data_IF_490848198702
#
_entry.id   IF_490848198702
#
_cell.length_a   1.000
_cell.length_b   1.000
_cell.length_c   1.000
_cell.angle_alpha   90.00
_cell.angle_beta   90.00
_cell.angle_gamma   90.00
#
_symmetry.space_group_name_H-M   'P 1'
#
loop_
_entity.id
_entity.type
_entity.pdbx_description
1 polymer ?
#
# COMPACT_ATOMS: atom_id res chain seq x y z
N UNK A 1 -0.47 -10.16 -31.08
CA UNK A 1 -2.20 -10.00 -30.08
C UNK A 1 -1.89 -8.35 -30.30
N UNK A 2 -3.35 -7.97 -30.11
CA UNK A 2 -3.70 -6.36 -29.86
C UNK A 2 -4.37 -6.96 -28.07
N UNK A 3 -3.04 -6.37 -27.56
CA UNK A 3 -3.42 -5.70 -25.88
C UNK A 3 -4.32 -4.73 -25.93
N UNK A 4 -5.25 -5.25 -25.17
CA UNK A 4 -6.69 -4.36 -24.66
C UNK A 4 -5.94 -3.80 -22.99
N UNK A 5 -6.34 -2.77 -22.91
CA UNK A 5 -5.86 -1.90 -22.02
C UNK A 5 -7.57 -2.92 -20.82
N UNK A 6 -8.58 -3.29 -20.87
CA UNK A 6 -9.71 -3.86 -20.41
C UNK A 6 -8.86 -5.26 -19.85
N UNK A 7 -8.09 -6.12 -20.48
CA UNK A 7 -7.22 -7.06 -19.86
C UNK A 7 -6.98 -6.76 -18.55
N UNK A 8 -5.98 -5.77 -18.28
CA UNK A 8 -5.42 -4.72 -16.86
C UNK A 8 -5.87 -4.08 -16.40
N UNK A 9 -7.54 -4.63 -16.25
CA UNK A 9 -8.50 -3.14 -15.46
C UNK A 9 -7.65 -3.43 -13.54
N UNK A 10 -7.24 -4.05 -13.06
CA UNK A 10 -7.10 -4.12 -11.84
C UNK A 10 -5.64 -3.51 -11.70
N UNK A 11 -4.79 -4.17 -12.48
CA UNK A 11 -3.02 -3.04 -12.85
C UNK A 11 -3.52 -1.71 -12.59
N UNK A 12 -4.46 -1.54 -13.38
CA UNK A 12 -4.87 0.02 -13.83
C UNK A 12 -5.27 0.64 -12.64
N UNK A 13 -5.85 0.21 -11.65
CA UNK A 13 -6.45 0.53 -10.74
C UNK A 13 -5.28 0.67 -9.58
N UNK A 14 -4.49 -0.34 -9.13
CA UNK A 14 -3.29 -0.03 -8.56
C UNK A 14 -2.15 1.04 -8.93
N UNK A 15 -2.34 1.08 -10.13
CA UNK A 15 -1.49 2.07 -10.76
C UNK A 15 -2.19 3.78 -10.34
N UNK A 16 -2.93 3.93 -10.60
CA UNK A 16 -4.49 5.18 -10.29
C UNK A 16 -3.66 5.17 -8.80
N UNK A 17 -3.90 4.17 -7.34
CA UNK A 17 -4.14 4.57 -6.06
C UNK A 17 -2.59 4.75 -5.59
N UNK A 18 -1.36 3.90 -6.49
CA UNK A 18 -0.22 3.96 -6.38
C UNK A 18 0.51 5.00 -6.47
N UNK A 19 0.09 5.91 -7.69
CA UNK A 19 0.30 7.12 -8.20
C UNK A 19 -0.43 8.10 -7.22
N UNK A 20 -1.58 8.23 -7.11
CA UNK A 20 -2.15 9.11 -5.26
C UNK A 20 -1.67 9.14 -4.26
N UNK A 21 -0.77 7.87 -3.88
CA UNK A 21 -0.25 7.59 -2.61
C UNK A 21 1.40 8.01 -2.83
N UNK A 22 1.79 8.45 -3.86
CA UNK A 22 3.36 8.68 -4.20
C UNK A 22 3.90 7.15 -4.22
N UNK A 23 3.24 6.17 -4.20
CA UNK A 23 4.27 4.43 -3.61
C UNK A 23 4.74 4.53 -5.84
N UNK A 24 4.26 4.90 -6.93
CA UNK A 24 4.93 4.68 -8.03
C UNK A 24 4.92 6.04 -8.38
N UNK A 25 6.15 6.07 -9.05
CA UNK A 25 6.46 7.20 -9.97
C UNK A 25 6.04 7.29 -11.22
N UNK A 26 6.10 8.28 -12.17
CA UNK A 26 5.79 8.25 -13.45
C UNK A 26 6.23 7.48 -14.34
N UNK A 27 7.61 7.76 -14.30
CA UNK A 27 8.59 6.97 -15.18
C UNK A 27 8.39 5.48 -14.93
N UNK A 28 7.79 4.72 -13.40
CA UNK A 28 7.55 3.19 -13.71
C UNK A 28 6.31 3.05 -14.13
N UNK A 29 5.30 3.92 -14.56
CA UNK A 29 4.23 3.65 -15.02
C UNK A 29 4.54 4.34 -16.73
N UNK A 30 5.10 4.41 -17.06
CA UNK A 30 5.87 4.82 -18.88
C UNK A 30 6.61 3.67 -18.92
N UNK A 31 7.47 2.84 -18.01
CA UNK A 31 8.32 1.54 -18.35
C UNK A 31 6.95 0.58 -18.42
N UNK A 32 6.54 0.54 -17.53
CA UNK A 32 4.88 -0.83 -17.81
C UNK A 32 4.31 -0.12 -18.99
N UNK A 33 3.71 0.86 -19.57
CA UNK A 33 3.12 0.93 -20.85
C UNK A 33 4.33 0.66 -21.70
N UNK A 34 5.71 1.26 -22.00
CA UNK A 34 6.50 0.63 -22.79
C UNK A 34 6.64 -0.77 -23.26
N UNK A 35 6.54 -1.53 -22.00
CA UNK A 35 6.23 -2.94 -22.11
C UNK A 35 5.35 -3.19 -23.13
N UNK A 36 4.08 -2.67 -23.03
CA UNK A 36 3.03 -3.02 -24.32
C UNK A 36 3.31 -2.54 -25.55
N UNK A 37 4.06 -1.38 -25.85
CA UNK A 37 4.20 -0.65 -27.00
C UNK A 37 5.69 -1.60 -27.70
N UNK A 38 6.53 -2.07 -26.75
CA UNK A 38 7.81 -2.93 -27.47
C UNK A 38 6.87 -4.16 -27.91
N UNK A 39 5.92 -4.64 -27.47
CA UNK A 39 5.99 -6.52 -27.80
C UNK A 39 4.50 -6.46 -28.45
N UNK A 40 4.01 -5.66 -28.31
CA UNK A 40 2.80 -5.60 -29.50
C UNK A 40 2.89 -5.46 -31.30
N UNK A 41 2.67 -5.66 -31.92
CA UNK A 41 2.64 -5.19 -33.16
C UNK A 41 1.64 -4.26 -33.76
N UNK A 42 0.58 -3.68 -32.70
CA UNK A 42 -0.03 -2.97 -32.79
C UNK A 42 -0.59 -2.31 -31.58
N UNK A 43 0.02 -1.91 -30.48
CA UNK A 43 -0.08 -1.40 -29.47
C UNK A 43 -1.57 -0.85 -29.17
N UNK A 44 -2.48 -0.54 -28.41
CA UNK A 44 -3.86 -0.09 -28.04
C UNK A 44 -2.96 2.03 -27.73
N UNK A 45 -3.85 2.70 -28.36
CA UNK A 45 -3.85 4.13 -28.11
C UNK A 45 -3.62 4.23 -26.69
N UNK A 46 -4.20 3.90 -25.60
CA UNK A 46 -4.25 3.63 -24.22
C UNK A 46 -3.01 3.92 -23.71
N UNK A 47 -2.08 2.74 -24.06
CA UNK A 47 -0.32 2.60 -23.69
C UNK A 47 0.22 3.65 -24.54
N UNK A 48 0.12 4.22 -25.80
CA UNK A 48 0.80 4.56 -26.30
C UNK A 48 0.88 6.33 -25.37
N UNK A 49 -0.78 6.88 -25.27
CA UNK A 49 -1.01 7.86 -24.51
C UNK A 49 -0.44 7.81 -23.18
N UNK A 50 -0.49 7.04 -22.55
CA UNK A 50 0.26 6.29 -21.45
C UNK A 50 1.91 6.78 -20.93
N UNK A 51 2.31 6.19 -22.20
CA UNK A 51 3.78 6.68 -21.82
C UNK A 51 4.53 7.79 -22.42
N UNK A 52 3.67 8.46 -23.45
CA UNK A 52 3.30 10.27 -23.96
C UNK A 52 3.49 10.95 -23.06
N UNK A 53 2.60 10.69 -21.58
CA UNK A 53 2.13 11.46 -20.39
C UNK A 53 3.42 12.21 -20.47
N UNK A 54 3.59 13.48 -19.31
CA UNK A 54 4.54 14.73 -19.68
C UNK A 54 4.52 14.54 -17.92
N UNK A 55 3.48 14.35 -17.11
CA UNK A 55 3.58 14.85 -15.64
C UNK A 55 2.30 13.74 -15.26
N UNK A 56 2.75 13.43 -13.79
CA UNK A 56 2.30 12.55 -13.15
C UNK A 56 0.70 12.78 -12.94
N UNK A 57 0.01 13.90 -13.19
CA UNK A 57 -1.21 14.22 -13.21
C UNK A 57 -2.03 13.86 -14.51
N UNK A 58 -1.19 14.37 -16.07
CA UNK A 58 -1.45 13.79 -17.22
C UNK A 58 -1.72 12.09 -17.17
N UNK A 59 -1.08 10.95 -16.56
CA UNK A 59 -0.69 9.68 -15.94
C UNK A 59 -2.11 9.33 -15.46
N UNK A 60 -2.40 10.19 -14.63
CA UNK A 60 -3.29 9.90 -13.56
C UNK A 60 -4.78 10.12 -14.01
N UNK A 61 -5.13 10.94 -14.91
CA UNK A 61 -6.03 11.37 -15.29
C UNK A 61 -6.44 10.39 -17.05
N UNK A 62 -5.35 9.95 -17.58
CA UNK A 62 -5.38 8.90 -18.68
C UNK A 62 -5.79 7.40 -18.30
N UNK A 63 -4.96 7.19 -17.05
CA UNK A 63 -5.65 5.99 -16.06
C UNK A 63 -7.11 5.99 -15.26
N UNK A 64 -6.93 7.06 -15.13
CA UNK A 64 -9.20 7.34 -14.31
C UNK A 64 -9.83 7.16 -15.63
N UNK A 65 -9.75 8.03 -16.73
CA UNK A 65 -10.59 8.51 -17.65
C UNK A 65 -10.89 6.42 -18.41
N UNK A 66 -9.70 5.49 -18.34
CA UNK A 66 -10.17 4.76 -18.67
C UNK A 66 -10.80 3.68 -17.66
N UNK A 67 -10.40 3.52 -16.54
CA UNK A 67 -10.83 2.92 -15.48
C UNK A 67 -12.33 3.40 -15.30
N UNK A 68 -12.79 4.31 -15.45
CA UNK A 68 -14.35 4.54 -15.07
C UNK A 68 -14.98 3.97 -16.32
N UNK A 69 -14.90 3.37 -17.16
CA UNK A 69 -15.38 2.70 -18.02
C UNK A 69 -15.03 0.97 -17.73
N UNK A 70 -14.38 0.58 -16.71
CA UNK A 70 -14.10 -0.79 -16.43
C UNK A 70 -14.58 -1.26 -15.02
N UNK A 71 -14.97 -2.53 -14.73
CA UNK A 71 -15.67 -2.86 -13.56
C UNK A 71 -14.69 -4.37 -12.80
N UNK A 72 -13.64 -3.26 -12.13
CA UNK A 72 -12.81 -4.50 -11.53
C UNK A 72 -12.70 -4.21 -10.23
N UNK A 73 -13.11 -5.33 -9.14
CA UNK A 73 -12.17 -5.25 -8.06
C UNK A 73 -10.67 -4.94 -7.79
N UNK A 74 -10.00 -4.35 -6.85
CA UNK A 74 -8.61 -4.16 -6.99
C UNK A 74 -8.12 -4.44 -5.36
N UNK A 75 -7.57 -5.89 -5.45
CA UNK A 75 -6.42 -6.21 -4.50
C UNK A 75 -5.58 -5.14 -4.28
N UNK A 76 -5.40 -4.91 -2.97
CA UNK A 76 -4.98 -3.69 -2.39
C UNK A 76 -3.22 -4.35 -2.09
N UNK A 77 -3.07 -5.68 -2.04
CA UNK A 77 -1.54 -6.12 -1.93
C UNK A 77 -0.43 -5.89 -2.46
N UNK A 78 -0.33 -5.40 -3.74
CA UNK A 78 0.47 -5.17 -4.92
C UNK A 78 0.91 -3.47 -4.60
N UNK A 79 -0.11 -2.99 -3.54
CA UNK A 79 -0.12 -2.13 -2.53
C UNK A 79 0.83 -1.40 -1.35
N UNK A 80 0.62 -2.87 -1.30
CA UNK A 80 1.57 -3.42 0.19
C UNK A 80 2.89 -3.59 -0.04
N UNK A 81 2.91 -4.28 -1.12
CA UNK A 81 4.63 -4.23 -1.67
C UNK A 81 5.08 -3.09 -2.12
N UNK A 82 4.81 -2.22 -3.22
CA UNK A 82 5.11 -1.07 -3.21
C UNK A 82 5.55 -0.29 -1.54
N UNK A 83 4.61 -0.50 -0.68
CA UNK A 83 5.07 0.58 0.59
C UNK A 83 5.98 -0.46 1.17
N UNK A 84 6.27 -1.90 0.84
CA UNK A 84 7.80 -2.40 1.31
C UNK A 84 8.72 -2.04 0.62
N UNK A 85 8.68 -1.91 -0.65
CA UNK A 85 9.62 -1.42 -1.19
C UNK A 85 10.45 -0.34 -0.84
N UNK A 86 9.27 0.62 -0.62
CA UNK A 86 9.63 2.01 -0.22
C UNK A 86 10.59 2.08 1.16
N UNK A 87 9.86 0.77 2.16
CA UNK A 87 10.67 0.83 3.30
C UNK A 87 12.11 0.26 3.33
N UNK A 88 12.37 -1.24 2.41
CA UNK A 88 13.47 -1.44 2.16
C UNK A 88 14.74 -0.66 1.50
N UNK A 89 14.45 0.28 0.19
CA UNK A 89 15.13 1.52 0.25
C UNK A 89 15.72 2.61 0.63
N UNK A 90 14.76 2.18 2.28
CA UNK A 90 14.80 3.86 3.00
C UNK A 90 14.41 4.94 2.25
N UNK A 91 13.37 5.07 0.99
CA UNK A 91 12.61 6.08 0.89
C UNK A 91 11.22 6.52 1.96
N UNK A 92 10.96 5.42 2.39
CA UNK A 92 10.40 5.69 3.78
C UNK A 92 10.81 4.81 4.89
N UNK A 93 10.00 6.01 6.10
CA UNK A 93 10.63 5.21 7.63
C UNK A 93 9.41 4.13 7.21
N UNK A 94 9.74 3.05 8.71
CA UNK A 94 8.48 2.52 9.01
C UNK A 94 7.53 2.81 9.50
N UNK A 95 7.43 4.63 10.00
CA UNK A 95 6.08 4.82 10.43
C UNK A 95 5.47 5.74 8.96
N UNK A 96 6.41 5.92 8.14
CA UNK A 96 5.96 6.47 7.11
C UNK A 96 4.68 5.33 6.63
N UNK A 97 5.37 4.47 6.31
CA UNK A 97 4.68 3.00 5.53
C UNK A 97 3.69 3.32 6.49
N UNK A 98 3.66 2.60 7.71
CA UNK A 98 2.18 2.79 8.92
C UNK A 98 1.19 3.65 8.42
N UNK A 99 2.00 5.03 8.44
CA UNK A 99 1.02 6.17 8.59
C UNK A 99 0.08 5.61 6.90
N UNK A 100 1.12 5.27 5.80
CA UNK A 100 0.38 4.50 4.57
C UNK A 100 -0.47 3.22 4.67
N UNK A 101 -0.63 2.91 5.65
CA UNK A 101 -1.29 1.49 5.63
C UNK A 101 -3.02 2.53 6.32
N UNK A 102 -2.77 3.62 6.42
CA UNK A 102 -4.31 4.29 6.90
C UNK A 102 -5.52 4.49 5.85
N UNK A 103 -4.79 4.02 4.40
CA UNK A 103 -5.39 4.50 3.39
C UNK A 103 -6.63 3.13 3.33
N UNK A 104 -5.74 1.95 3.37
CA UNK A 104 -6.59 0.14 4.04
C UNK A 104 -7.70 0.16 4.92
N UNK A 105 -7.87 1.22 5.49
CA UNK A 105 -8.64 0.45 7.05
C UNK A 105 -10.10 0.69 6.58
N UNK A 106 -10.57 1.89 5.48
CA UNK A 106 -11.90 2.28 5.38
C UNK A 106 -12.56 1.14 4.09
N UNK A 107 -11.91 0.79 3.23
CA UNK A 107 -12.38 0.29 1.78
C UNK A 107 -11.76 -0.78 1.51
N UNK A 108 -11.55 -1.95 1.93
CA UNK A 108 -10.51 -3.57 1.91
C UNK A 108 -11.36 -4.14 1.69
N UNK A 109 -12.30 -4.78 0.99
CA UNK A 109 -13.42 -5.65 0.80
C UNK A 109 -12.28 -7.62 0.62
N UNK A 110 -11.30 -6.76 -0.26
CA UNK A 110 -10.41 -8.03 -0.64
C UNK A 110 -9.32 -8.73 0.69
N UNK A 111 -9.05 -7.67 1.42
CA UNK A 111 -8.09 -8.09 2.71
C UNK A 111 -9.00 -9.18 3.22
N UNK A 112 -7.81 -10.41 4.18
CA UNK A 112 -8.53 -10.94 4.91
C UNK A 112 -8.81 -10.31 6.29
N UNK A 113 -9.65 -10.96 7.29
CA UNK A 113 -9.97 -10.39 8.83
C UNK A 113 -8.73 -10.15 9.26
N UNK A 114 -7.63 -11.22 8.83
CA UNK A 114 -6.06 -10.76 9.72
C UNK A 114 -5.41 -9.85 9.11
N UNK A 115 -5.41 -9.83 7.92
CA UNK A 115 -4.92 -8.16 7.43
C UNK A 115 -4.67 -6.99 7.96
N UNK A 116 -6.51 -6.73 8.12
CA UNK A 116 -7.46 -5.54 8.41
C UNK A 116 -6.52 -5.57 9.95
N UNK A 117 -7.12 -6.50 10.64
CA UNK A 117 -6.92 -6.61 11.70
C UNK A 117 -5.50 -6.05 12.04
N UNK A 118 -3.95 -6.13 11.45
CA UNK A 118 -2.90 -5.83 11.66
C UNK A 118 -2.32 -4.57 11.34
N UNK A 119 -3.50 -4.27 9.91
CA UNK A 119 -3.00 -2.69 9.61
C UNK A 119 -3.76 -1.65 10.32
N UNK A 120 -5.05 -2.66 11.10
CA UNK A 120 -5.76 -1.50 12.06
C UNK A 120 -4.50 -1.61 13.35
N UNK A 121 -3.94 -2.20 13.71
CA UNK A 121 -3.29 -2.38 14.88
C UNK A 121 -2.21 -1.46 14.62
N UNK A 122 -1.03 -1.53 13.40
CA UNK A 122 0.11 -1.02 13.17
C UNK A 122 0.09 0.53 12.76
N UNK A 123 -1.29 1.28 12.30
CA UNK A 123 -1.95 2.18 12.07
C UNK A 123 -1.59 2.99 13.67
N UNK A 124 -2.64 2.21 14.49
CA UNK A 124 -3.00 3.21 15.90
C UNK A 124 -1.70 3.12 17.00
N UNK A 125 -0.59 1.80 16.78
CA UNK A 125 0.47 2.10 17.24
C UNK A 125 1.25 3.06 17.03
N UNK A 126 1.52 3.08 15.21
CA UNK A 126 2.69 4.35 15.00
C UNK A 126 1.64 5.60 15.04
N UNK A 127 0.32 6.09 15.45
CA UNK A 127 -0.01 7.30 15.80
C UNK A 127 0.00 7.81 17.06
N UNK A 128 0.59 6.38 18.26
CA UNK A 128 1.10 6.19 19.78
C UNK A 128 2.48 6.78 19.39
N UNK A 129 3.40 6.71 18.57
CA UNK A 129 4.75 6.68 18.84
C UNK A 129 5.73 7.02 19.61
N UNK A 130 5.64 8.40 20.23
CA UNK A 130 5.76 9.28 20.75
C UNK A 130 5.79 9.55 22.50
N UNK A 131 4.82 8.54 22.42
CA UNK A 131 4.46 8.03 23.77
C UNK A 131 4.87 5.96 24.23
N UNK A 132 5.64 5.92 23.04
CA UNK A 132 5.89 4.07 22.85
C UNK A 132 7.47 4.72 23.78
N UNK A 133 8.11 3.53 24.40
CA UNK A 133 9.39 3.46 25.06
C UNK A 133 10.19 3.07 23.87
N UNK A 134 12.19 3.15 23.82
CA UNK A 134 12.36 2.76 22.60
C UNK A 134 12.29 1.42 21.81
N UNK A 135 12.27 0.19 22.78
CA UNK A 135 12.25 -0.88 22.72
C UNK A 135 11.18 -1.06 22.28
N UNK A 136 9.83 -0.47 22.33
CA UNK A 136 8.43 -1.10 21.70
C UNK A 136 8.76 -0.14 20.34
N UNK A 137 9.24 0.87 20.19
CA UNK A 137 9.35 1.56 18.65
C UNK A 137 10.17 0.31 18.02
N UNK A 138 11.38 -0.07 18.37
CA UNK A 138 11.99 -1.16 17.70
C UNK A 138 11.13 -2.14 17.27
N UNK A 139 10.58 -2.69 18.02
CA UNK A 139 9.64 -3.63 17.97
C UNK A 139 8.25 -3.74 16.80
N UNK A 140 7.60 -1.98 16.90
CA UNK A 140 7.17 -1.88 15.97
C UNK A 140 7.51 -1.88 14.93
N UNK A 141 8.72 -0.91 14.65
CA UNK A 141 9.29 -0.89 13.26
C UNK A 141 9.47 -2.70 12.59
N UNK A 142 9.64 -3.52 13.47
CA UNK A 142 9.91 -5.28 13.13
C UNK A 142 8.73 -5.57 12.47
N UNK A 143 7.80 -5.49 13.54
CA UNK A 143 6.53 -5.76 13.01
C UNK A 143 5.93 -5.13 11.80
N UNK A 144 6.28 -4.35 11.53
CA UNK A 144 5.67 -3.36 10.35
C UNK A 144 6.95 -4.20 8.75
N UNK A 145 8.16 -4.27 9.30
CA UNK A 145 8.44 -4.80 8.09
C UNK A 145 8.01 -6.05 7.80
N UNK A 146 8.35 -7.42 9.34
CA UNK A 146 7.61 -8.61 9.11
C UNK A 146 5.96 -8.77 8.17
N UNK A 147 5.39 -7.82 8.26
CA UNK A 147 4.07 -7.92 7.85
C UNK A 147 4.48 -6.96 6.50
N UNK A 148 4.80 -6.30 6.33
CA UNK A 148 4.71 -5.86 4.55
C UNK A 148 5.88 -6.82 3.90
N UNK A 149 6.66 -7.35 4.21
CA UNK A 149 7.59 -8.63 3.67
C UNK A 149 6.88 -9.82 3.36
N UNK A 150 5.41 -9.82 3.63
CA UNK A 150 4.22 -10.95 3.50
C UNK A 150 4.39 -10.83 1.29
N UNK A 151 4.18 -9.68 1.35
CA UNK A 151 3.71 -9.19 0.20
C UNK A 151 5.05 -8.74 -1.12
N UNK A 152 6.26 -9.34 -0.44
CA UNK A 152 7.49 -8.92 -1.55
C UNK A 152 7.42 -9.48 -3.14
N UNK A 153 6.73 -10.34 -3.21
CA UNK A 153 6.55 -11.06 -4.15
C UNK A 153 5.44 -10.44 -5.54
N UNK A 154 5.25 -9.09 -5.22
CA UNK A 154 3.99 -9.43 -5.83
C UNK A 154 4.68 -8.01 -7.10
N UNK A 155 4.46 -7.40 -8.10
CA UNK A 155 5.15 -7.01 -9.32
C UNK A 155 3.92 -6.39 -10.24
N UNK A 156 4.08 -4.86 -10.75
CA UNK A 156 2.64 -4.40 -11.52
C UNK A 156 3.29 -5.43 -12.94
N UNK A 157 4.26 -6.26 -12.81
CA UNK A 157 4.25 -7.00 -14.60
C UNK A 157 3.88 -8.65 -14.20
N UNK A 158 3.95 -8.80 -12.87
CA UNK A 158 4.02 -10.41 -12.49
C UNK A 158 2.39 -10.53 -12.38
N UNK A 159 1.48 -9.64 -12.56
CA UNK A 159 -0.53 -9.31 -12.49
C UNK A 159 -1.08 -11.05 -12.51
N UNK A 160 -0.42 -11.49 -13.72
CA UNK A 160 -1.03 -12.93 -13.90
C UNK A 160 -0.99 -13.33 -12.92
N UNK A 161 -0.16 -13.81 -11.83
CA UNK A 161 0.13 -14.37 -10.65
C UNK A 161 -0.68 -14.32 -9.79
N UNK A 162 -1.24 -13.06 -9.37
CA UNK A 162 -1.31 -12.38 -8.65
C UNK A 162 -2.61 -13.53 -7.60
N UNK A 163 -3.13 -13.53 -8.36
CA UNK A 163 -4.40 -14.77 -7.76
C UNK A 163 -4.14 -16.05 -6.77
N UNK A 164 -2.51 -16.48 -7.58
CA UNK A 164 -1.49 -17.18 -6.69
C UNK A 164 -1.45 -16.53 -5.49
N UNK A 165 -0.27 -15.99 -5.82
CA UNK A 165 0.21 -15.14 -4.51
C UNK A 165 -0.92 -14.59 -3.04
N UNK A 166 -2.01 -14.36 -3.98
CA UNK A 166 -3.61 -13.78 -2.74
C UNK A 166 -3.70 -15.44 -2.17
N UNK A 167 -3.51 -16.66 -2.63
CA UNK A 167 -3.53 -17.54 -1.66
C UNK A 167 -2.42 -18.43 -0.93
N UNK A 168 -1.44 -17.77 -1.31
CA UNK A 168 -0.46 -18.20 -0.59
C UNK A 168 -0.61 -17.16 0.53
N UNK A 169 -0.84 -15.53 0.78
CA UNK A 169 -0.86 -14.69 1.54
C UNK A 169 -2.24 -15.50 2.74
N UNK A 170 -3.00 -16.05 2.13
CA UNK A 170 -4.39 -16.50 2.78
C UNK A 170 -3.53 -17.61 3.69
N UNK A 171 -2.61 -18.78 3.28
CA UNK A 171 -2.04 -19.81 3.43
C UNK A 171 -0.99 -19.18 4.82
N UNK A 172 -0.33 -18.08 4.76
CA UNK A 172 1.00 -17.59 5.35
C UNK A 172 0.19 -16.97 6.54
N UNK A 173 -0.42 -16.28 6.49
CA UNK A 173 -1.85 -16.07 7.81
C UNK A 173 -2.57 -16.90 8.75
N UNK A 174 -2.86 -17.65 8.03
CA UNK A 174 -3.48 -18.73 8.57
C UNK A 174 -2.54 -20.12 9.51
N UNK A 175 -1.36 -20.15 8.66
CA UNK A 175 0.01 -20.90 9.56
C UNK A 175 0.54 -20.53 10.31
N UNK A 176 1.13 -19.27 10.13
CA UNK A 176 1.94 -18.14 10.63
C UNK A 176 0.89 -17.50 12.24
N UNK A 177 1.03 -17.69 13.53
CA UNK A 177 0.78 -16.81 14.38
C UNK A 177 1.88 -15.54 14.28
N UNK A 178 1.48 -14.96 13.34
CA UNK A 178 2.78 -14.23 13.04
C UNK A 178 2.76 -12.98 14.25
N UNK A 179 1.79 -12.64 15.23
CA UNK A 179 1.68 -12.03 16.63
C UNK A 179 0.71 -12.71 16.88
N UNK A 180 1.68 -13.62 18.52
CA UNK A 180 0.67 -13.70 19.72
C UNK A 180 0.01 -12.75 20.45
N UNK A 181 -0.96 -13.05 20.71
CA UNK A 181 -1.53 -11.88 21.93
C UNK A 181 -0.84 -11.37 23.26
N UNK A 182 0.23 -10.90 22.42
CA UNK A 182 1.32 -10.07 23.38
C UNK A 182 0.21 -8.60 23.67
N UNK A 183 -1.01 -8.48 24.94
CA UNK A 183 -1.50 -7.38 25.27
C UNK A 183 -0.62 -6.84 26.92
N UNK A 184 0.76 -7.22 26.66
CA UNK A 184 2.04 -6.47 27.51
C UNK A 184 1.85 -5.20 27.14
N UNK A 185 1.57 -4.46 25.55
CA UNK A 185 1.70 -3.46 25.91
C UNK A 185 -0.04 -2.42 26.10
N UNK A 186 -0.91 -3.85 26.55
CA UNK A 186 -2.39 -3.21 26.94
C UNK A 186 -2.32 -3.37 28.49
N UNK A 187 -1.33 -3.26 29.51
CA UNK A 187 -0.95 -3.59 30.99
C UNK A 187 -1.25 -2.13 30.98
N UNK A 188 -2.57 -1.25 31.79
CA UNK A 188 -2.75 -0.39 32.25
C UNK A 188 -2.40 0.28 33.58
N UNK A 189 -1.55 -0.33 34.09
CA UNK A 189 -0.98 -0.41 35.23
C UNK A 189 0.28 0.13 35.12
N UNK A 190 1.09 0.62 33.35
CA UNK A 190 2.21 1.60 33.40
C UNK A 190 2.21 2.75 32.95
N UNK A 191 0.75 3.45 33.41
CA UNK A 191 0.28 4.71 33.04
C UNK A 191 1.05 5.50 34.12
N UNK A 192 1.87 6.56 33.46
CA UNK A 192 2.62 7.31 34.67
C UNK A 192 1.83 8.30 34.69
N UNK A 193 1.10 8.83 35.93
CA UNK A 193 0.48 9.96 36.56
C UNK A 193 0.04 10.90 35.18
N UNK A 194 -1.61 11.29 35.12
CA UNK A 194 -2.01 12.09 34.30
C UNK A 194 -0.95 13.66 34.68
N UNK A 195 -0.41 13.87 33.84
CA UNK A 195 0.46 15.14 33.69
C UNK A 195 -0.52 16.54 33.40
N UNK A 196 -0.63 17.48 34.70
CA UNK A 196 -1.67 18.31 33.93
C UNK A 196 -1.86 18.98 32.55
N UNK A 197 -3.28 18.83 32.50
CA UNK A 197 -3.73 19.13 31.02
C UNK A 197 -2.95 20.68 30.11
N UNK A 198 -2.33 20.05 29.58
CA UNK A 198 -1.84 21.40 28.72
C UNK A 198 -2.48 21.28 27.08
N UNK A 199 -3.17 22.55 27.06
CA UNK A 199 -4.19 23.18 26.04
C UNK A 199 -3.70 21.92 24.46
N UNK A 200 -4.84 21.35 24.32
CA UNK A 200 -5.07 20.12 22.80
C UNK A 200 -3.62 21.37 22.11
N UNK A 201 -3.20 21.00 21.24
CA UNK A 201 -2.27 20.89 19.89
C UNK A 201 -3.36 20.83 18.91
N UNK A 202 -3.73 21.04 18.44
CA UNK A 202 -4.63 21.36 16.43
C UNK A 202 -4.06 19.56 16.09
N UNK A 203 -4.50 18.86 15.57
CA UNK A 203 -4.21 17.97 14.72
C UNK A 203 -3.49 18.50 13.74
N UNK A 204 -2.39 17.92 13.08
CA UNK A 204 -0.85 18.20 12.10
C UNK A 204 -1.42 18.40 10.48
N UNK A 205 -3.02 17.47 10.43
CA UNK A 205 -3.44 17.10 9.10
C UNK A 205 -3.96 18.36 8.83
N UNK A 206 -4.11 19.68 9.27
CA UNK A 206 -4.68 20.71 8.76
C UNK A 206 -3.73 21.67 7.38
N UNK A 207 -2.72 20.67 7.05
CA UNK A 207 -1.69 21.92 6.39
C UNK A 207 -1.14 21.23 4.65
N UNK A 208 -2.63 20.01 4.07
CA UNK A 208 -2.91 19.99 2.90
C UNK A 208 -3.87 20.75 2.34
N UNK A 209 -3.85 22.03 2.03
CA UNK A 209 -5.32 22.78 1.28
C UNK A 209 -4.42 23.05 -0.35
#
# INVERSE_FOLDING_TARGET
MNTSPFAYAEVINVLIEGLRMALFSKEQITQWADGFILHDAQPDIFFIDLALSRTREEALTILSETARTMAAETSPRPLLCAIYERLVTNDKTALESAASLGAFIWNNELLTVSERNFIQYLHYDADMLDLLPPSAREKLEQDIGAFLALYKEYTIENYAGWDSLDQEIVLKLDTTPLFHNDTSLRNPQVMPAPKPILPVRKPRWQFWK
#
